data_IF_223323912129
#
_entry.id   IF_223323912129
#
_cell.length_a   1.000
_cell.length_b   1.000
_cell.length_c   1.000
_cell.angle_alpha   90.00
_cell.angle_beta   90.00
_cell.angle_gamma   90.00
#
_symmetry.space_group_name_H-M   'P 1'
#
loop_
_entity.id
_entity.type
_entity.pdbx_description
1 polymer ?
#
# COMPACT_ATOMS: atom_id res chain seq x y z
N UNK A 1 -3.28 -21.08 -25.08
CA UNK A 1 -4.47 -19.96 -25.33
C UNK A 1 -3.38 -18.60 -25.76
N UNK A 2 -3.54 -18.21 -26.89
CA UNK A 2 -2.88 -17.23 -27.75
C UNK A 2 -3.83 -16.01 -27.83
N UNK A 3 -3.69 -14.71 -26.82
CA UNK A 3 -4.35 -14.19 -27.11
C UNK A 3 -3.12 -12.75 -27.66
N UNK A 4 -4.34 -12.12 -28.65
CA UNK A 4 -3.95 -11.19 -29.43
C UNK A 4 -3.47 -9.80 -28.59
N UNK A 5 -2.26 -9.24 -29.07
CA UNK A 5 -2.25 -8.09 -28.40
C UNK A 5 -2.78 -6.57 -28.27
N UNK A 6 -3.92 -6.42 -27.38
CA UNK A 6 -4.53 -5.22 -27.68
C UNK A 6 -3.99 -4.22 -26.43
N UNK A 7 -4.35 -2.81 -27.14
CA UNK A 7 -3.47 -1.56 -26.45
C UNK A 7 -4.33 -1.08 -26.03
N UNK A 8 -4.87 -0.79 -24.97
CA UNK A 8 -6.26 0.26 -24.27
C UNK A 8 -5.41 1.23 -23.89
N UNK A 9 -5.94 2.53 -24.39
CA UNK A 9 -5.40 3.87 -24.14
C UNK A 9 -6.08 4.08 -23.04
N UNK A 10 -5.71 4.76 -21.96
CA UNK A 10 -6.28 5.07 -20.34
C UNK A 10 -6.27 6.96 -20.47
N UNK A 11 -6.92 7.21 -20.64
CA UNK A 11 -7.32 8.75 -20.24
C UNK A 11 -6.96 9.49 -19.18
N UNK A 12 -7.11 8.51 -18.17
CA UNK A 12 -5.87 9.41 -17.11
C UNK A 12 -6.39 8.28 -15.45
N UNK A 13 -5.82 8.25 -14.61
CA UNK A 13 -5.90 7.44 -13.43
C UNK A 13 -5.13 8.29 -12.58
N UNK A 14 -6.14 8.70 -11.35
CA UNK A 14 -5.94 9.53 -10.16
C UNK A 14 -5.78 7.78 -9.26
N UNK A 15 -4.70 8.29 -8.19
CA UNK A 15 -4.35 7.22 -7.28
C UNK A 15 -3.98 7.65 -6.41
N UNK A 16 -5.04 7.73 -5.46
CA UNK A 16 -5.09 8.61 -3.75
C UNK A 16 -4.33 8.25 -2.76
N UNK A 17 -3.82 6.84 -2.59
CA UNK A 17 -2.47 6.39 -2.04
C UNK A 17 -2.43 4.91 -2.89
N UNK A 18 -0.56 5.13 -2.39
CA UNK A 18 -0.13 3.38 -2.43
C UNK A 18 0.60 3.09 -1.15
N UNK A 19 0.33 1.87 -0.43
CA UNK A 19 0.59 1.76 0.65
C UNK A 19 0.97 0.55 1.11
N UNK A 20 2.10 -0.10 1.93
CA UNK A 20 2.29 -1.50 2.27
C UNK A 20 2.77 -1.94 1.17
N UNK A 21 3.62 -1.43 0.09
CA UNK A 21 4.42 -2.11 -0.94
C UNK A 21 3.86 -2.81 -2.27
N UNK A 22 2.79 -2.21 -1.88
CA UNK A 22 1.21 -2.00 -3.07
C UNK A 22 2.59 -1.44 -4.34
N UNK A 23 2.57 -2.11 -5.50
CA UNK A 23 3.09 -2.06 -6.65
C UNK A 23 1.67 -0.86 -7.87
N UNK A 24 1.71 -0.03 -8.54
CA UNK A 24 0.59 -0.09 -9.67
C UNK A 24 1.34 0.25 -10.89
N UNK A 25 1.40 -1.09 -11.74
CA UNK A 25 1.89 -1.30 -12.81
C UNK A 25 0.63 -1.73 -13.90
N UNK A 26 1.02 -0.94 -15.00
CA UNK A 26 0.09 -0.78 -15.96
C UNK A 26 0.48 -2.12 -17.64
N UNK A 27 1.45 -1.95 -17.42
CA UNK A 27 1.91 -3.26 -18.56
C UNK A 27 2.20 -4.69 -17.53
N UNK A 28 3.26 -5.30 -18.63
CA UNK A 28 3.40 -6.69 -18.08
C UNK A 28 4.58 -6.79 -17.03
N UNK A 29 4.89 -6.95 -15.51
CA UNK A 29 5.66 -7.22 -14.53
C UNK A 29 5.83 -8.76 -14.26
N UNK A 30 7.28 -8.83 -13.48
CA UNK A 30 7.14 -9.96 -13.01
C UNK A 30 7.53 -9.58 -11.34
N UNK A 31 7.04 -10.05 -10.26
CA UNK A 31 7.23 -9.57 -8.76
C UNK A 31 7.85 -11.04 -8.36
N UNK A 32 9.45 -11.03 -7.88
CA UNK A 32 9.57 -12.25 -7.07
C UNK A 32 10.18 -11.67 -5.81
N UNK A 33 9.89 -12.88 -4.47
CA UNK A 33 10.88 -12.23 -3.85
C UNK A 33 10.24 -10.80 -3.08
N UNK A 34 9.12 -10.49 -2.96
CA UNK A 34 8.68 -9.30 -2.07
C UNK A 34 8.03 -9.85 -0.58
N UNK A 35 8.70 -8.81 0.51
CA UNK A 35 8.63 -9.03 1.46
C UNK A 35 8.30 -7.99 1.91
N UNK A 36 7.23 -7.19 2.26
CA UNK A 36 6.53 -6.01 3.49
C UNK A 36 6.10 -6.38 4.63
N UNK A 37 7.32 -5.82 5.38
CA UNK A 37 6.58 -5.74 6.92
C UNK A 37 6.86 -4.27 7.42
N UNK A 38 5.26 -3.81 7.82
CA UNK A 38 4.82 -2.57 8.32
C UNK A 38 4.17 -2.54 9.60
N UNK A 39 4.39 -1.50 10.65
CA UNK A 39 3.53 -1.46 11.70
C UNK A 39 3.25 0.00 11.70
N UNK A 40 1.98 0.17 11.07
CA UNK A 40 0.77 1.70 11.01
C UNK A 40 0.39 1.92 12.31
N UNK A 41 0.28 2.52 13.12
CA UNK A 41 -0.61 3.63 13.83
C UNK A 41 -1.53 4.57 13.37
N UNK A 42 -2.26 4.25 12.60
CA UNK A 42 -3.53 4.99 11.64
C UNK A 42 -4.14 6.29 12.24
N UNK A 43 -4.23 6.37 14.00
CA UNK A 43 -5.01 7.30 14.59
C UNK A 43 -6.55 7.69 14.08
N UNK A 44 -7.08 8.80 13.32
CA UNK A 44 -8.74 8.81 13.49
C UNK A 44 -8.51 8.41 11.97
N UNK A 45 -8.29 7.16 11.13
CA UNK A 45 -8.56 7.03 9.71
C UNK A 45 -7.67 7.71 8.86
N UNK A 46 -6.97 6.79 8.03
CA UNK A 46 -6.51 7.35 6.94
C UNK A 46 -7.15 8.58 5.79
N UNK A 47 -6.64 9.73 5.40
CA UNK A 47 -7.51 10.69 4.74
C UNK A 47 -7.19 10.80 3.38
N UNK A 48 -6.75 9.90 2.89
CA UNK A 48 -5.75 9.82 1.30
C UNK A 48 -7.13 10.03 0.09
N UNK A 49 -8.30 9.85 0.67
CA UNK A 49 -9.18 10.16 -0.45
C UNK A 49 -9.56 11.39 -0.76
N UNK A 50 -10.33 11.59 -2.04
CA UNK A 50 -10.70 13.30 -2.64
C UNK A 50 -11.85 13.75 -1.79
N UNK A 51 -11.59 14.82 -1.34
CA UNK A 51 -12.79 15.75 -0.51
C UNK A 51 -12.59 15.34 0.63
N UNK A 52 -11.88 15.19 1.02
CA UNK A 52 -12.02 14.17 2.95
C UNK A 52 -11.80 15.55 3.96
N UNK A 53 -12.68 16.25 4.51
CA UNK A 53 -12.74 17.48 5.32
C UNK A 53 -11.96 16.49 6.97
N UNK A 54 -11.27 17.21 7.44
CA UNK A 54 -10.87 16.95 8.65
C UNK A 54 -11.64 18.02 9.28
N UNK A 55 -12.74 17.43 9.95
CA UNK A 55 -13.58 18.39 11.22
C UNK A 55 -13.29 18.41 12.82
N UNK A 56 -12.38 17.20 13.08
CA UNK A 56 -11.57 17.00 14.09
C UNK A 56 -10.74 16.27 14.44
N UNK A 57 -9.78 16.60 14.99
CA UNK A 57 -8.29 15.99 15.42
C UNK A 57 -7.89 15.53 16.72
N UNK A 58 -8.29 14.23 16.99
CA UNK A 58 -7.89 13.12 18.43
C UNK A 58 -7.80 12.07 18.08
N UNK A 59 -6.23 11.18 18.16
CA UNK A 59 -5.66 10.16 18.50
C UNK A 59 -4.46 9.88 18.89
N UNK A 60 -4.43 9.06 20.02
CA UNK A 60 -3.48 8.45 20.33
C UNK A 60 -3.37 6.95 21.14
N UNK A 61 -2.69 6.51 19.69
CA UNK A 61 -2.74 4.92 20.75
C UNK A 61 -1.21 4.18 20.59
N UNK A 62 -1.25 4.13 22.16
CA UNK A 62 -0.05 3.63 22.83
C UNK A 62 -0.34 2.08 22.53
N UNK A 63 0.74 1.08 22.14
CA UNK A 63 0.55 -0.36 21.98
C UNK A 63 1.66 -0.51 23.48
N UNK A 64 0.88 -1.83 23.82
CA UNK A 64 1.69 -1.96 25.65
C UNK A 64 2.90 -2.33 25.14
N UNK A 65 3.71 -2.81 23.81
CA UNK A 65 4.71 -3.12 23.42
C UNK A 65 6.09 -2.08 23.66
N UNK A 66 6.98 -1.91 24.61
CA UNK A 66 7.82 -1.30 24.49
C UNK A 66 8.92 -1.34 23.35
N UNK A 67 8.67 -2.29 22.44
CA UNK A 67 9.48 -3.02 21.18
C UNK A 67 8.30 -4.09 20.09
N UNK A 68 8.71 -3.26 19.06
CA UNK A 68 7.60 -4.22 18.24
C UNK A 68 8.47 -5.53 17.44
N UNK A 69 8.21 -6.50 17.72
CA UNK A 69 9.02 -7.79 17.27
C UNK A 69 9.51 -7.40 15.63
N UNK A 70 10.87 -7.87 15.71
CA UNK A 70 11.46 -7.46 14.37
C UNK A 70 10.82 -8.46 12.76
N UNK A 71 10.69 -7.99 12.32
CA UNK A 71 10.26 -8.50 10.88
C UNK A 71 11.64 -9.26 10.06
N UNK A 72 11.48 -10.80 10.16
CA UNK A 72 12.75 -11.37 9.52
C UNK A 72 12.24 -11.68 8.34
N UNK A 73 12.74 -11.33 7.20
CA UNK A 73 12.62 -12.03 5.59
C UNK A 73 13.56 -13.08 5.90
N UNK A 74 13.04 -14.45 5.72
CA UNK A 74 14.02 -15.54 4.77
C UNK A 74 13.35 -16.10 3.71
N UNK A 75 14.51 -15.76 2.50
CA UNK A 75 14.31 -15.97 1.36
C UNK A 75 15.40 -16.70 0.73
N UNK A 76 15.12 -17.78 -0.07
CA UNK A 76 16.01 -18.91 -0.52
C UNK A 76 16.02 -18.56 -2.46
N UNK A 77 15.18 -17.91 -3.04
CA UNK A 77 14.57 -17.34 -4.10
C UNK A 77 15.52 -16.01 -4.20
#
# INVERSE_FOLDING_TARGET
MTFAPASLNILGIKINAIDHGAVVNLGPSQHLDLYVSYKRNQGIGEQNGDFCPILSSTSWVIDNDVVDSSSVKSSIL
#
